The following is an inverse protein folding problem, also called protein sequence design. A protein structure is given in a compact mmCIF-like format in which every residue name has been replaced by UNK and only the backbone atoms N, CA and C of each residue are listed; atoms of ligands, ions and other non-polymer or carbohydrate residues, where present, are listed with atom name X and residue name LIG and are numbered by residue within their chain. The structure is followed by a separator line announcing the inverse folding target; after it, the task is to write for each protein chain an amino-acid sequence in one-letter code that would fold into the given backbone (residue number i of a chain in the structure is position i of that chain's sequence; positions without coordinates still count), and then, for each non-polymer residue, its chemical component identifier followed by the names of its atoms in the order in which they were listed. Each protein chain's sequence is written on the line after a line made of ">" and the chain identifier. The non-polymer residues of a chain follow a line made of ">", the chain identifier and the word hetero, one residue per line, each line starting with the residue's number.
data_IF_911197469310
#
_entry.id   IF_911197469310
#
_cell.length_a   1.000
_cell.length_b   1.000
_cell.length_c   1.000
_cell.angle_alpha   90.00
_cell.angle_beta   90.00
_cell.angle_gamma   90.00
#
_symmetry.space_group_name_H-M   'P 1'
#
loop_
_entity.id
_entity.type
_entity.pdbx_description
1 polymer ?
#
# COMPACT_ATOMS: atom_id res chain seq x y z
N UNK A 1 3.86 -13.00 14.05
CA UNK A 1 2.36 -12.42 14.51
C UNK A 1 2.03 -12.43 13.22
N UNK A 2 0.79 -12.92 12.44
CA UNK A 2 -0.11 -12.31 10.95
C UNK A 2 -0.70 -10.96 11.16
N UNK A 3 -0.39 -10.10 10.43
CA UNK A 3 -1.00 -8.71 10.66
C UNK A 3 -2.42 -8.68 10.14
N UNK A 4 -2.35 -9.41 8.58
CA UNK A 4 -3.43 -9.40 7.99
C UNK A 4 -3.47 -10.91 7.31
N UNK A 5 -4.88 -11.55 7.70
CA UNK A 5 -5.56 -12.73 6.75
C UNK A 5 -6.49 -12.41 5.93
N UNK A 6 -6.12 -13.31 4.84
CA UNK A 6 -7.28 -13.71 3.68
C UNK A 6 -8.21 -15.26 3.37
N UNK A 7 -8.68 -15.62 3.73
CA UNK A 7 -9.68 -16.62 3.42
C UNK A 7 -10.33 -17.20 2.56
N UNK A 8 -10.04 -17.37 1.73
CA UNK A 8 -11.08 -17.84 0.29
C UNK A 8 -11.78 -16.67 -0.27
N UNK A 9 -11.20 -15.53 -0.28
CA UNK A 9 -11.35 -14.22 -0.63
C UNK A 9 -11.96 -14.31 -1.95
N UNK A 10 -13.15 -14.41 -2.13
CA UNK A 10 -14.35 -14.25 -3.92
C UNK A 10 -14.76 -12.96 -4.16
N UNK A 11 -14.55 -12.32 -5.46
CA UNK A 11 -15.43 -11.16 -5.51
C UNK A 11 -15.64 -11.17 -7.39
N UNK A 12 -16.95 -11.26 -7.52
CA UNK A 12 -17.26 -11.48 -9.18
C UNK A 12 -18.07 -9.49 -9.02
N UNK A 13 -17.63 -9.58 -10.20
CA UNK A 13 -18.40 -8.39 -11.39
C UNK A 13 -19.69 -8.72 -12.20
N UNK A 14 -20.68 -9.18 -11.99
CA UNK A 14 -21.79 -9.55 -12.65
C UNK A 14 -20.83 -11.08 -13.18
N UNK A 15 -20.85 -11.46 -14.33
CA UNK A 15 -20.08 -12.65 -14.80
C UNK A 15 -19.07 -12.98 -14.70
N UNK A 16 -18.20 -12.10 -14.25
CA UNK A 16 -16.53 -12.42 -14.40
C UNK A 16 -16.23 -11.94 -12.79
N UNK A 17 -15.49 -13.47 -12.29
CA UNK A 17 -14.67 -14.05 -11.32
C UNK A 17 -13.73 -13.27 -11.11
N UNK A 18 -13.50 -11.84 -10.33
CA UNK A 18 -11.87 -11.15 -10.55
C UNK A 18 -10.81 -12.43 -9.44
N UNK A 19 -11.71 -12.63 -8.18
CA UNK A 19 -11.25 -13.17 -7.23
C UNK A 19 -11.89 -14.80 -7.16
N UNK A 20 -10.77 -15.63 -7.05
CA UNK A 20 -11.10 -17.16 -6.84
C UNK A 20 -10.85 -17.74 -5.75
N UNK A 21 -11.75 -17.89 -4.57
CA UNK A 21 -11.00 -18.67 -3.35
C UNK A 21 -9.36 -17.97 -3.11
N UNK A 22 -9.17 -16.85 -3.23
CA UNK A 22 -7.47 -16.17 -2.56
C UNK A 22 -7.17 -16.23 -1.40
N UNK A 23 -6.39 -17.14 -0.89
CA UNK A 23 -6.12 -17.17 0.35
C UNK A 23 -4.40 -16.12 0.78
N UNK A 24 -4.16 -15.31 1.16
CA UNK A 24 -3.04 -14.58 2.12
C UNK A 24 -2.69 -14.54 2.59
N UNK A 25 -1.50 -14.62 3.28
CA UNK A 25 -0.97 -14.09 4.97
C UNK A 25 0.42 -13.52 4.93
N UNK A 26 -0.14 -11.84 5.54
CA UNK A 26 1.14 -11.05 5.88
C UNK A 26 1.18 -11.60 7.23
N UNK A 27 2.81 -11.11 7.25
CA UNK A 27 3.31 -11.03 8.66
C UNK A 27 3.13 -9.69 9.15
N UNK A 28 3.49 -9.35 10.71
CA UNK A 28 3.97 -8.42 11.05
C UNK A 28 5.47 -7.85 10.63
N UNK A 29 5.62 -6.76 10.42
CA UNK A 29 7.20 -5.89 10.13
C UNK A 29 7.89 -6.78 8.98
N UNK A 30 7.28 -7.58 7.78
CA UNK A 30 7.59 -7.86 6.65
C UNK A 30 7.33 -6.76 5.33
N UNK A 31 7.60 -7.17 4.12
CA UNK A 31 7.49 -6.99 3.26
C UNK A 31 6.74 -7.89 2.35
N UNK A 32 5.30 -8.04 2.20
CA UNK A 32 5.45 -8.85 1.44
C UNK A 32 4.68 -8.46 0.48
N UNK A 33 4.45 -9.19 -1.25
CA UNK A 33 4.01 -8.66 -2.44
C UNK A 33 3.07 -9.65 -2.87
N UNK A 34 1.99 -9.02 -4.02
CA UNK A 34 1.11 -9.74 -4.54
C UNK A 34 1.64 -9.33 -5.99
N UNK A 35 2.05 -10.28 -7.04
CA UNK A 35 2.61 -10.31 -8.04
C UNK A 35 1.68 -11.15 -9.35
N UNK A 36 1.96 -10.85 -10.55
CA UNK A 36 0.79 -11.83 -11.63
C UNK A 36 0.42 -10.68 -12.69
N UNK A 37 0.10 -11.01 -13.82
CA UNK A 37 -0.29 -10.27 -15.23
C UNK A 37 -1.09 -9.41 -14.97
N UNK A 38 -1.24 -8.33 -15.46
CA UNK A 38 -2.94 -8.19 -15.77
C UNK A 38 -3.84 -8.10 -15.92
N UNK A 39 -4.88 -7.33 -15.13
CA UNK A 39 -6.08 -8.56 -14.99
C UNK A 39 -6.10 -9.48 -14.06
N UNK A 40 -5.03 -10.33 -13.67
CA UNK A 40 -4.64 -10.99 -12.17
C UNK A 40 -5.84 -11.11 -11.52
N UNK A 41 -6.43 -9.81 -11.16
CA UNK A 41 -7.17 -9.28 -9.61
C UNK A 41 -6.56 -9.18 -8.45
N UNK A 42 -5.22 -8.06 -8.95
CA UNK A 42 -4.58 -7.41 -7.92
C UNK A 42 -5.14 -6.51 -7.42
N UNK A 43 -5.29 -5.50 -7.88
CA UNK A 43 -6.21 -3.87 -7.69
C UNK A 43 -7.38 -4.57 -6.97
N UNK A 44 -8.17 -5.65 -7.21
CA UNK A 44 -9.15 -5.98 -6.66
C UNK A 44 -9.10 -6.61 -5.58
N UNK A 45 -8.36 -7.13 -5.10
CA UNK A 45 -8.11 -7.88 -4.16
C UNK A 45 -7.40 -6.39 -2.55
N UNK A 46 -6.92 -4.89 -3.53
CA UNK A 46 -6.47 -4.26 -2.56
C UNK A 46 -7.91 -3.79 -2.26
N UNK A 47 -8.54 -3.32 -2.93
CA UNK A 47 -9.79 -2.57 -2.90
C UNK A 47 -10.88 -3.71 -2.00
N UNK A 48 -10.69 -4.98 -2.11
CA UNK A 48 -11.63 -5.75 -1.10
C UNK A 48 -10.71 -5.32 0.29
N UNK A 49 -9.44 -5.64 0.55
CA UNK A 49 -8.47 -5.38 1.78
C UNK A 49 -9.18 -3.64 2.55
N UNK A 50 -8.74 -3.26 1.23
CA UNK A 50 -9.14 -1.21 1.62
C UNK A 50 -11.26 -0.96 1.72
N UNK A 51 -11.73 -1.92 1.84
CA UNK A 51 -13.21 -1.61 1.85
C UNK A 51 -14.14 -0.75 0.80
N UNK A 52 -13.37 -0.76 -0.62
CA UNK A 52 -13.94 -0.57 -1.58
C UNK A 52 -15.07 -0.83 -2.43
N UNK A 53 -14.27 -2.31 -2.30
CA UNK A 53 -15.32 -3.58 -2.70
C UNK A 53 -15.62 -4.94 -1.18
N UNK A 54 -16.74 -5.00 -1.49
CA UNK A 54 -17.17 -5.86 -0.35
C UNK A 54 -16.91 -7.37 -0.98
N UNK A 55 -15.93 -8.36 -0.61
CA UNK A 55 -15.80 -9.44 -0.65
C UNK A 55 -17.82 -10.64 -1.46
N UNK A 56 -17.77 -10.91 -2.03
CA UNK A 56 -18.79 -12.23 -2.27
C UNK A 56 -18.74 -13.07 -1.03
N UNK A 57 -17.20 -13.81 -0.93
CA UNK A 57 -17.69 -14.74 -0.04
C UNK A 57 -16.03 -14.99 0.16
N UNK A 58 -15.96 -15.60 1.32
CA UNK A 58 -14.52 -15.67 2.55
C UNK A 58 -14.40 -14.46 3.70
N UNK A 59 -13.21 -14.14 4.26
CA UNK A 59 -13.09 -13.39 4.75
C UNK A 59 -11.88 -12.89 4.98
N UNK A 60 -12.06 -11.78 5.69
CA UNK A 60 -10.39 -10.95 5.81
C UNK A 60 -10.63 -10.41 6.95
N UNK A 61 -9.16 -10.89 8.02
CA UNK A 61 -8.45 -10.64 9.04
C UNK A 61 -7.45 -9.28 9.50
N UNK A 62 -7.28 -8.77 9.91
CA UNK A 62 -6.36 -7.76 10.40
C UNK A 62 -6.45 -7.89 12.29
N UNK A 63 -5.19 -7.88 12.56
CA UNK A 63 -4.95 -8.28 13.92
C UNK A 63 -5.98 -8.76 14.74
N UNK A 64 -6.59 -10.51 13.91
CA UNK A 64 -7.45 -11.03 14.17
C UNK A 64 -8.98 -10.41 14.44
N UNK A 65 -8.90 -9.11 13.70
CA UNK A 65 -10.39 -8.59 13.97
C UNK A 65 -10.75 -8.66 12.58
N UNK A 66 -11.92 -9.19 11.95
CA UNK A 66 -12.81 -9.40 11.06
C UNK A 66 -12.93 -7.87 10.17
N UNK A 67 -12.36 -7.25 8.74
CA UNK A 67 -12.60 -5.85 8.52
C UNK A 67 -13.59 -6.14 7.00
N UNK A 68 -14.15 -7.47 7.12
CA UNK A 68 -15.35 -7.57 5.96
C UNK A 68 -16.28 -6.69 6.06
N UNK A 69 -16.26 -6.03 5.10
CA UNK A 69 -17.22 -4.96 4.64
C UNK A 69 -17.62 -4.11 5.29
N UNK A 70 -16.50 -3.62 6.46
CA UNK A 70 -16.19 -2.14 6.31
C UNK A 70 -15.92 -1.20 5.73
N UNK A 71 -16.25 0.21 6.03
CA UNK A 71 -16.10 1.34 5.26
C UNK A 71 -14.50 1.74 5.38
N UNK A 72 -13.86 2.44 4.11
CA UNK A 72 -12.49 2.44 3.80
C UNK A 72 -12.38 3.49 5.23
N UNK A 73 -13.34 4.70 5.91
CA UNK A 73 -12.90 4.96 6.54
C UNK A 73 -12.59 4.46 8.36
N UNK A 74 -13.05 3.94 8.27
CA UNK A 74 -13.03 2.69 9.48
C UNK A 74 -11.35 1.92 9.72
N UNK A 75 -11.62 0.99 8.32
CA UNK A 75 -10.45 0.51 7.71
C UNK A 75 -8.92 1.25 8.31
N UNK A 76 -9.17 2.63 7.82
CA UNK A 76 -7.79 3.51 8.02
C UNK A 76 -8.00 3.92 9.48
N UNK A 77 -8.19 4.08 10.59
CA UNK A 77 -8.73 4.09 11.68
C UNK A 77 -8.33 2.45 12.68
N UNK A 78 -8.55 1.20 11.86
CA UNK A 78 -7.73 0.60 12.28
C UNK A 78 -6.33 0.38 12.13
N UNK A 79 -5.66 1.04 11.50
CA UNK A 79 -4.41 0.98 10.98
C UNK A 79 -3.74 0.56 9.84
N UNK A 80 -4.78 0.74 8.82
CA UNK A 80 -4.27 0.61 7.34
C UNK A 80 -4.73 1.79 6.71
N UNK A 81 -3.19 2.00 5.49
CA UNK A 81 -3.49 2.85 4.87
C UNK A 81 -2.59 2.41 3.60
N UNK A 82 -3.54 3.19 2.50
CA UNK A 82 -2.36 2.87 1.02
C UNK A 82 -2.84 4.17 -0.01
N UNK A 83 -1.45 3.89 -0.51
CA UNK A 83 -0.94 4.56 -1.93
C UNK A 83 -1.87 3.90 -3.22
N UNK A 84 -2.37 5.30 -3.74
CA UNK A 84 -2.73 4.42 -5.35
C UNK A 84 -1.89 4.86 -6.38
N UNK A 85 -2.36 3.55 -7.47
CA UNK A 85 -1.66 3.51 -8.56
C UNK A 85 -1.28 4.74 -9.44
N UNK A 86 -2.52 5.64 -9.87
CA UNK A 86 -2.63 6.86 -9.95
C UNK A 86 -2.71 8.10 -8.88
N UNK A 87 -1.45 8.82 -8.87
CA UNK A 87 -1.33 9.92 -7.62
C UNK A 87 -2.45 10.23 -7.38
N UNK A 88 -3.08 10.15 -5.96
CA UNK A 88 -4.18 11.15 -5.24
C UNK A 88 -4.11 12.11 -4.41
N UNK A 89 -2.87 13.23 -4.81
CA UNK A 89 -2.53 14.61 -4.18
C UNK A 89 -3.86 15.35 -4.71
N UNK A 90 -4.17 16.24 -2.98
CA UNK A 90 -4.53 17.31 -3.77
C UNK A 90 -3.77 18.09 -3.89
N UNK A 91 -3.91 17.97 -5.25
CA UNK A 91 -3.04 19.37 -6.74
C UNK A 91 -3.04 20.94 -6.28
N UNK A 92 -3.65 20.95 -5.54
CA UNK A 92 -3.61 23.03 -5.05
C UNK A 92 -3.59 23.12 -3.92
N UNK A 93 -3.58 21.95 -3.18
CA UNK A 93 -2.67 21.67 -1.51
C UNK A 93 -1.12 21.95 -1.54
N UNK A 94 -0.41 22.66 -0.69
CA UNK A 94 0.49 22.23 -0.29
C UNK A 94 1.53 20.94 -0.02
N UNK A 95 2.73 20.76 0.15
CA UNK A 95 2.65 19.14 0.37
C UNK A 95 2.17 19.32 2.17
N UNK A 96 3.00 20.10 2.63
CA UNK A 96 2.42 19.96 4.32
C UNK A 96 1.00 19.80 4.46
N UNK A 97 -0.07 20.84 3.23
CA UNK A 97 -1.46 20.73 3.61
C UNK A 97 -1.59 18.97 3.29
N UNK A 98 -1.15 18.57 2.23
CA UNK A 98 -1.84 17.31 2.11
C UNK A 98 -1.23 16.52 3.13
N UNK A 99 -0.38 15.95 3.97
CA UNK A 99 -0.02 15.87 4.68
C UNK A 99 -0.90 15.96 6.45
N UNK A 100 -1.50 16.80 6.57
CA UNK A 100 -2.51 17.41 7.06
C UNK A 100 -3.62 16.54 7.20
N UNK A 101 -4.27 16.34 5.98
CA UNK A 101 -5.31 16.02 5.24
C UNK A 101 -4.96 14.36 6.45
N UNK A 102 -3.65 13.43 5.49
CA UNK A 102 -3.92 12.51 6.34
C UNK A 102 -4.20 12.00 7.36
N UNK A 103 -3.81 12.86 8.65
CA UNK A 103 -3.78 12.92 9.99
C UNK A 103 -5.09 13.35 10.61
N UNK A 104 -6.57 13.30 9.64
CA UNK A 104 -7.81 14.08 10.04
C UNK A 104 -7.97 12.65 10.66
N UNK A 105 -7.99 11.64 10.49
CA UNK A 105 -8.80 10.04 11.42
C UNK A 105 -8.55 10.45 12.64
N UNK A 106 -6.78 11.17 13.25
CA UNK A 106 -6.61 10.71 14.55
C UNK A 106 -7.15 12.23 15.27
N UNK A 107 -7.42 13.11 14.39
CA UNK A 107 -8.06 14.45 15.45
C UNK A 107 -8.95 14.24 16.07
N UNK A 108 -8.58 14.84 17.72
CA UNK A 108 -9.81 14.59 18.11
C UNK A 108 -10.90 16.03 18.18
N UNK A 109 -10.46 17.00 18.11
CA UNK A 109 -10.79 18.38 18.15
C UNK A 109 -11.77 18.49 17.87
N UNK A 110 -13.05 18.90 17.97
CA UNK A 110 -14.23 19.05 17.56
C UNK A 110 -14.66 20.43 17.17
N UNK A 111 -15.82 20.62 16.17
CA UNK A 111 -16.02 21.66 15.48
C UNK A 111 -16.02 23.26 17.07
N UNK A 112 -16.89 22.93 18.26
CA UNK A 112 -16.58 23.57 19.26
C UNK A 112 -15.19 23.92 19.33
N UNK A 113 -14.12 23.19 19.52
CA UNK A 113 -13.29 23.71 19.92
C UNK A 113 -12.04 24.64 18.91
N UNK A 114 -12.86 24.53 17.64
CA UNK A 114 -12.43 24.97 16.26
C UNK A 114 -12.85 26.34 16.49
N UNK A 115 -13.64 26.43 16.63
CA UNK A 115 -14.95 27.52 17.25
C UNK A 115 -14.65 28.91 17.76
N UNK A 116 -13.98 28.22 19.40
CA UNK A 116 -13.65 28.40 20.44
C UNK A 116 -12.30 28.75 20.27
N UNK A 117 -11.38 28.56 19.66
CA UNK A 117 -9.99 28.71 19.98
C UNK A 117 -9.51 28.51 21.14
N UNK A 118 -9.44 27.26 21.13
CA UNK A 118 -9.64 26.42 22.60
C UNK A 118 -7.87 26.05 22.59
N UNK A 119 -7.35 26.36 24.15
CA UNK A 119 -6.23 25.71 24.01
C UNK A 119 -5.80 24.09 23.38
N UNK A 120 -6.29 23.50 23.59
CA UNK A 120 -6.45 21.92 22.92
C UNK A 120 -6.40 22.49 21.25
N UNK A 121 -7.09 22.88 20.80
CA UNK A 121 -6.95 23.12 19.37
C UNK A 121 -5.33 23.75 19.09
N UNK A 122 -5.05 24.27 19.49
CA UNK A 122 -3.59 24.54 19.30
C UNK A 122 -2.62 24.20 19.36
N UNK A 123 -2.44 23.65 20.87
CA UNK A 123 -2.12 22.68 21.03
C UNK A 123 -1.94 20.73 20.03
N UNK A 124 -3.35 20.51 19.47
CA UNK A 124 -3.69 19.87 18.34
C UNK A 124 -2.89 20.32 17.18
N UNK A 125 -3.08 21.38 16.77
CA UNK A 125 -2.77 21.80 15.65
C UNK A 125 -1.02 22.40 15.53
N UNK A 126 -0.70 22.23 16.13
CA UNK A 126 0.98 22.46 16.16
C UNK A 126 1.34 21.34 16.12
N UNK A 127 0.79 20.15 17.04
CA UNK A 127 1.53 18.74 17.55
C UNK A 127 1.55 18.47 16.20
N UNK A 128 0.04 18.86 15.42
CA UNK A 128 0.11 18.21 13.95
C UNK A 128 0.70 18.65 12.93
N UNK A 129 1.27 20.09 12.64
CA UNK A 129 2.71 20.15 11.91
C UNK A 129 3.63 19.81 12.14
N UNK A 130 3.73 19.78 12.97
CA UNK A 130 5.39 19.20 13.53
C UNK A 130 5.31 17.55 13.38
N UNK A 131 4.60 17.07 13.35
CA UNK A 131 4.62 15.70 12.99
C UNK A 131 4.84 15.31 10.72
N UNK A 132 3.69 16.58 10.49
CA UNK A 132 4.01 16.58 8.89
C UNK A 132 5.51 17.23 8.77
N UNK A 133 6.28 18.27 9.10
CA UNK A 133 7.68 18.26 8.70
C UNK A 133 8.11 17.32 9.09
N UNK A 134 7.92 16.29 9.93
CA UNK A 134 8.73 15.27 10.60
C UNK A 134 8.91 14.27 9.19
N UNK A 135 7.59 13.87 9.06
CA UNK A 135 6.97 13.15 7.48
C UNK A 135 7.65 13.67 6.21
N UNK A 136 7.67 14.93 5.87
CA UNK A 136 8.38 15.47 5.04
C UNK A 136 9.75 15.28 5.18
N UNK A 137 10.62 15.65 6.04
CA UNK A 137 11.76 15.34 6.04
C UNK A 137 12.36 13.73 5.70
N UNK A 138 11.39 12.60 7.14
CA UNK A 138 11.36 11.21 6.41
C UNK A 138 11.36 11.08 4.84
N UNK A 139 10.46 11.08 3.99
CA UNK A 139 10.67 10.69 3.04
C UNK A 139 11.55 11.98 2.14
N UNK A 140 12.16 12.71 2.60
CA UNK A 140 13.52 13.32 1.65
C UNK A 140 12.67 14.67 1.02
N UNK A 141 11.81 14.87 1.68
CA UNK A 141 11.19 16.69 0.86
C UNK A 141 11.14 17.74 2.27
N UNK A 142 12.20 17.84 2.74
CA UNK A 142 12.42 18.70 3.34
C UNK A 142 12.48 20.25 2.88
N UNK A 143 12.15 20.77 3.22
CA UNK A 143 12.04 22.61 2.71
C UNK A 143 11.14 22.46 1.41
N UNK A 144 10.37 21.92 1.08
CA UNK A 144 8.99 21.55 -0.21
C UNK A 144 8.11 21.91 0.59
N UNK A 145 7.70 22.01 2.12
CA UNK A 145 6.46 21.73 2.31
C UNK A 145 5.27 22.91 1.51
N UNK A 146 6.10 24.30 1.65
CA UNK A 146 5.21 25.29 0.82
C UNK A 146 4.81 25.08 -0.43
N UNK A 147 5.18 23.76 -0.90
CA UNK A 147 5.25 23.82 -2.45
C UNK A 147 4.15 23.30 -2.91
N UNK A 148 3.09 23.87 -3.84
CA UNK A 148 1.85 23.27 -4.35
C UNK A 148 2.29 21.92 -4.76
N UNK A 149 1.13 20.60 -4.07
CA UNK A 149 1.82 19.31 -4.81
C UNK A 149 1.88 19.06 -6.58
N UNK A 150 1.03 19.79 -6.94
CA UNK A 150 0.97 19.65 -8.44
C UNK A 150 2.42 20.38 -9.22
N UNK A 151 3.09 20.75 -8.58
CA UNK A 151 4.50 21.33 -8.76
C UNK A 151 5.91 20.68 -8.44
N UNK A 152 5.01 19.83 -7.59
CA UNK A 152 6.73 19.00 -7.26
C UNK A 152 6.70 18.16 -8.68
N UNK A 153 8.01 16.96 -8.48
CA UNK A 153 8.26 16.29 -9.88
C UNK A 153 7.54 14.95 -9.16
N UNK A 154 7.46 14.00 -10.64
CA UNK A 154 6.41 13.10 -10.19
C UNK A 154 7.23 11.86 -9.20
N UNK A 155 8.60 11.48 -8.84
CA UNK A 155 8.98 11.07 -7.92
C UNK A 155 9.06 11.81 -6.25
N UNK A 156 8.67 13.02 -6.29
CA UNK A 156 8.31 13.50 -5.58
C UNK A 156 6.89 13.25 -4.90
N UNK A 157 5.85 14.05 -5.60
CA UNK A 157 4.35 13.32 -5.74
C UNK A 157 4.55 12.11 -5.41
N UNK A 158 4.90 11.10 -5.68
CA UNK A 158 4.63 9.57 -4.80
C UNK A 158 5.55 9.56 -3.20
N UNK A 159 6.92 10.21 -2.88
CA UNK A 159 6.89 10.22 -1.67
C UNK A 159 6.17 10.66 -0.83
N UNK A 160 5.28 12.08 -1.31
CA UNK A 160 4.17 12.74 -0.37
C UNK A 160 2.46 12.01 -0.62
N UNK A 161 3.13 11.75 -1.08
CA UNK A 161 1.45 10.16 -1.13
C UNK A 161 1.78 9.04 0.09
N UNK A 162 3.13 8.38 -0.13
CA UNK A 162 3.23 7.56 1.11
C UNK A 162 3.49 8.26 2.23
N UNK A 163 4.13 9.58 2.44
CA UNK A 163 4.16 10.57 3.56
C UNK A 163 2.45 10.58 4.23
N UNK A 164 1.57 11.05 3.34
CA UNK A 164 0.36 11.51 3.59
C UNK A 164 -0.22 9.85 4.31
N UNK A 165 -0.11 8.90 3.75
CA UNK A 165 0.14 7.52 3.74
C UNK A 165 0.18 7.62 5.64
N UNK A 166 0.96 7.57 6.06
CA UNK A 166 2.17 7.30 7.41
C UNK A 166 1.27 8.65 8.15
N UNK A 167 0.68 9.90 7.63
CA UNK A 167 0.16 10.58 8.73
C UNK A 167 -0.93 9.84 9.41
N UNK A 168 -1.86 8.88 8.78
CA UNK A 168 -2.43 8.28 9.56
C UNK A 168 -1.93 7.23 10.89
N UNK A 169 -0.39 7.09 11.06
CA UNK A 169 0.20 6.05 11.85
C UNK A 169 -0.11 4.81 11.20
N UNK A 170 -0.21 4.04 9.76
CA UNK A 170 -0.52 2.75 9.93
C UNK A 170 0.06 1.71 10.70
N UNK A 171 0.09 0.70 11.03
CA UNK A 171 0.62 -0.74 11.46
C UNK A 171 1.06 -1.69 10.03
N UNK A 172 -0.11 -1.03 8.89
CA UNK A 172 0.04 -1.75 7.72
C UNK A 172 -0.61 -0.60 6.45
N UNK A 173 0.80 -0.71 5.66
CA UNK A 173 0.41 0.11 4.48
C UNK A 173 0.75 -0.92 3.10
N UNK A 174 -0.65 -0.37 2.09
CA UNK A 174 -0.55 -1.12 0.86
C UNK A 174 0.27 -0.04 -0.34
N UNK A 175 1.31 -0.66 -0.85
CA UNK A 175 1.68 0.64 -2.19
C UNK A 175 1.24 0.28 -3.31
N UNK A 176 0.60 0.26 -4.28
CA UNK A 176 0.28 -0.28 -5.28
C UNK A 176 1.33 0.31 -6.10
N UNK A 177 2.22 -0.03 -7.10
CA UNK A 177 3.09 0.14 -8.52
C UNK A 177 3.41 1.75 -7.77
N UNK A 178 4.04 1.44 -6.34
CA UNK A 178 4.72 2.47 -6.08
C UNK A 178 5.81 3.01 -7.27
N UNK A 179 6.82 2.35 -7.81
CA UNK A 179 7.65 2.20 -9.02
C UNK A 179 7.55 2.90 -10.25
N UNK A 180 6.16 2.97 -10.15
CA UNK A 180 5.56 2.93 -11.89
C UNK A 180 5.58 3.99 -12.22
N UNK A 181 6.57 4.37 -13.52
CA UNK A 181 6.97 5.91 -14.24
C UNK A 181 8.32 6.30 -13.75
N UNK A 182 9.01 5.61 -13.17
CA UNK A 182 10.13 6.18 -12.22
C UNK A 182 11.19 5.78 -12.97
N UNK A 183 12.34 6.54 -13.20
CA UNK A 183 13.94 6.41 -13.17
C UNK A 183 14.50 5.61 -12.46
N UNK A 184 15.69 4.76 -12.91
CA UNK A 184 15.81 3.70 -12.39
C UNK A 184 17.07 4.40 -10.91
N UNK A 185 16.81 5.45 -10.85
CA UNK A 185 17.84 6.12 -9.27
C UNK A 185 16.79 6.63 -8.45
N UNK A 186 15.24 7.13 -9.05
CA UNK A 186 14.26 7.08 -8.14
C UNK A 186 13.71 5.99 -7.99
N UNK A 187 13.52 4.50 -8.25
CA UNK A 187 13.22 3.57 -8.04
C UNK A 187 13.75 2.86 -6.95
N UNK A 188 15.41 3.51 -6.79
CA UNK A 188 16.30 2.71 -5.45
C UNK A 188 16.10 3.76 -4.60
N UNK A 189 15.77 4.90 -4.71
CA UNK A 189 15.27 5.48 -3.41
C UNK A 189 13.75 5.39 -2.85
N UNK A 190 13.02 5.27 -3.65
CA UNK A 190 11.63 4.48 -3.11
C UNK A 190 11.83 3.22 -2.44
N UNK A 191 12.82 2.10 -3.14
CA UNK A 191 13.26 0.78 -2.71
C UNK A 191 13.97 1.38 -1.41
N UNK A 192 14.63 1.94 -1.22
CA UNK A 192 15.17 2.16 0.01
C UNK A 192 14.03 2.88 1.43
N UNK A 193 13.62 3.51 0.94
CA UNK A 193 12.36 4.29 1.23
C UNK A 193 11.60 2.95 2.16
N UNK A 194 10.75 2.31 1.38
CA UNK A 194 10.10 1.00 1.54
C UNK A 194 10.47 0.62 2.72
N UNK A 195 12.15 -0.08 2.50
CA UNK A 195 12.70 -0.95 3.64
C UNK A 195 12.64 0.28 4.87
N UNK A 196 13.05 1.31 5.01
CA UNK A 196 12.95 1.99 6.20
C UNK A 196 11.86 2.19 6.51
N UNK A 197 10.65 1.89 6.05
CA UNK A 197 8.99 2.19 6.85
C UNK A 197 9.02 1.05 7.22
N UNK A 198 9.63 -0.34 7.07
CA UNK A 198 9.61 -1.25 7.85
C UNK A 198 10.80 -1.50 9.37
N UNK A 199 12.15 -0.76 8.49
CA UNK A 199 13.21 -0.99 9.73
C UNK A 199 12.95 -0.40 10.99
N UNK A 200 13.06 1.13 10.31
CA UNK A 200 13.00 1.98 10.90
C UNK A 200 11.70 2.34 11.87
N UNK A 201 10.24 2.10 11.28
CA UNK A 201 9.16 2.47 11.48
C UNK A 201 8.30 1.18 12.18
N UNK A 202 8.84 0.37 11.94
CA UNK A 202 8.24 -1.45 12.32
C UNK A 202 6.79 -1.17 11.19
N UNK A 203 6.32 -0.73 10.30
CA UNK A 203 5.31 -0.98 9.28
C UNK A 203 5.28 -1.98 8.88
N UNK A 204 4.57 -3.07 8.81
CA UNK A 204 4.39 -3.60 7.47
C UNK A 204 3.90 -3.32 6.14
N UNK A 205 4.20 -3.77 5.17
CA UNK A 205 4.16 -3.64 3.59
C UNK A 205 3.74 -4.81 3.28
N UNK A 206 2.52 -4.22 2.50
CA UNK A 206 1.62 -5.19 1.16
C UNK A 206 1.52 -4.42 -0.29
N UNK A 207 2.36 -5.32 -0.38
CA UNK A 207 3.22 -4.52 -1.87
C UNK A 207 2.35 -5.21 -3.58
N UNK A 208 1.98 -4.59 -4.44
CA UNK A 208 1.54 -4.59 -5.98
C UNK A 208 2.92 -3.87 -6.98
N UNK A 209 3.42 -5.22 -7.62
CA UNK A 209 4.44 -4.62 -8.25
C UNK A 209 4.35 -5.66 -9.25
N UNK A 210 4.90 -4.67 -10.54
CA UNK A 210 5.39 -5.27 -11.88
C UNK A 210 6.84 -5.66 -12.37
N UNK A 211 7.56 -4.54 -11.36
CA UNK A 211 9.03 -4.48 -11.74
C UNK A 211 9.52 -5.55 -11.15
N UNK A 212 10.51 -6.88 -11.81
CA UNK A 212 10.79 -7.84 -10.75
C UNK A 212 11.90 -7.78 -10.27
N UNK A 213 12.87 -6.38 -10.58
CA UNK A 213 13.92 -6.04 -9.90
C UNK A 213 13.39 -5.67 -9.27
N UNK A 214 12.29 -4.46 -8.52
CA UNK A 214 11.49 -4.12 -7.44
C UNK A 214 11.18 -5.14 -6.23
N UNK A 215 10.13 -6.37 -7.45
CA UNK A 215 9.96 -7.31 -6.04
C UNK A 215 10.72 -8.50 -5.69
N UNK A 216 11.95 -8.63 -6.32
CA UNK A 216 12.82 -9.61 -5.93
C UNK A 216 13.96 -8.79 -5.13
N UNK A 217 14.11 -7.40 -5.09
CA UNK A 217 14.88 -6.59 -4.39
C UNK A 217 14.47 -6.65 -2.91
N UNK A 218 13.18 -6.34 -2.59
CA UNK A 218 12.76 -5.54 -1.36
C UNK A 218 11.58 -6.94 -0.70
N UNK A 219 11.02 -7.50 -1.45
CA UNK A 219 10.16 -8.83 -0.87
C UNK A 219 10.62 -9.50 0.41
N UNK A 220 10.22 -10.18 1.49
CA UNK A 220 10.19 -11.44 2.19
C UNK A 220 9.57 -12.36 1.63
N UNK A 221 8.41 -11.93 0.88
CA UNK A 221 7.69 -13.53 0.81
C UNK A 221 7.13 -12.55 -0.30
N UNK A 222 6.48 -13.22 -1.52
CA UNK A 222 5.69 -12.85 -2.65
C UNK A 222 4.57 -14.36 -2.88
N UNK A 223 3.76 -13.08 -3.20
CA UNK A 223 2.55 -14.34 -3.17
C UNK A 223 2.10 -13.75 -5.12
N UNK A 224 2.47 -15.18 -5.73
CA UNK A 224 1.41 -14.85 -7.49
C UNK A 224 0.25 -15.37 -7.56
N UNK A 225 -0.91 -14.31 -7.97
CA UNK A 225 -1.89 -14.46 -8.50
C UNK A 225 -2.04 -14.25 -10.00
N UNK A 226 -2.95 -15.51 -10.61
CA UNK A 226 -3.16 -15.53 -11.97
C UNK A 226 -5.13 -15.70 -12.04
N UNK A 227 -5.56 -15.02 -12.97
CA UNK A 227 -6.47 -15.39 -13.47
C UNK A 227 -7.83 -15.58 -11.89
N UNK A 228 -7.18 -14.49 -10.64
CA UNK A 228 -8.06 -14.56 -9.35
C UNK A 228 -7.68 -15.42 -8.51
N UNK A 229 -6.84 -16.42 -8.66
CA UNK A 229 -6.72 -17.60 -7.73
C UNK A 229 -4.50 -17.20 -7.45
N UNK A 230 -4.17 -17.84 -6.70
CA UNK A 230 -2.75 -17.88 -6.05
C UNK A 230 -2.62 -19.37 -6.44
N UNK A 231 -1.36 -18.94 -7.28
CA UNK A 231 -0.20 -20.20 -8.15
C UNK A 231 0.77 -20.55 -7.32
N UNK A 232 1.37 -19.71 -6.60
CA UNK A 232 2.41 -19.84 -6.09
C UNK A 232 2.80 -18.78 -4.43
N UNK A 233 3.38 -19.07 -3.72
CA UNK A 233 3.50 -18.43 -2.57
C UNK A 233 5.53 -18.77 -2.54
N UNK A 234 6.43 -18.09 -1.83
CA UNK A 234 7.14 -18.01 -1.80
C UNK A 234 8.36 -16.79 -1.60
N UNK A 235 9.57 -17.49 -1.12
CA UNK A 235 10.79 -16.59 -1.28
C UNK A 235 10.87 -16.15 -2.91
N UNK A 236 11.97 -14.90 -3.37
CA UNK A 236 12.14 -14.37 -3.95
C UNK A 236 13.11 -15.57 -4.99
N UNK A 237 13.82 -16.01 -4.55
CA UNK A 237 14.53 -17.40 -5.23
C UNK A 237 13.38 -18.42 -5.59
N UNK A 238 12.91 -18.85 -4.86
CA UNK A 238 11.49 -19.84 -4.72
C UNK A 238 10.99 -19.63 -6.36
N UNK A 239 10.14 -18.05 -6.29
CA UNK A 239 9.37 -17.49 -6.95
C UNK A 239 10.34 -17.80 -8.19
N UNK A 240 11.50 -16.86 -8.24
CA UNK A 240 11.86 -17.12 -10.01
C UNK A 240 12.29 -18.17 -10.20
N UNK A 241 12.35 -19.63 -9.74
CA UNK A 241 12.21 -20.84 -9.99
C UNK A 241 11.34 -21.32 -10.33
N UNK A 242 10.21 -20.79 -10.26
CA UNK A 242 8.82 -21.90 -10.10
C UNK A 242 8.78 -21.83 -11.67
N UNK A 243 8.41 -22.90 -11.83
CA UNK A 243 7.48 -23.14 -13.49
C UNK A 243 6.07 -22.74 -13.88
N UNK A 244 5.68 -22.56 -12.82
CA UNK A 244 3.91 -21.96 -12.94
C UNK A 244 4.05 -20.56 -12.92
N UNK A 245 4.98 -19.75 -12.35
CA UNK A 245 5.15 -18.18 -12.36
C UNK A 245 5.97 -18.35 -13.78
N UNK A 246 6.70 -18.64 -14.46
CA UNK A 246 7.49 -18.39 -15.40
C UNK A 246 6.35 -18.66 -16.65
N UNK A 247 5.55 -19.69 -16.48
CA UNK A 247 4.35 -20.04 -17.39
C UNK A 247 3.32 -18.92 -17.47
N UNK A 248 3.11 -18.56 -16.45
CA UNK A 248 1.92 -17.19 -16.35
C UNK A 248 2.38 -15.84 -16.87
N UNK A 249 3.68 -15.56 -17.05
CA UNK A 249 3.99 -14.57 -17.57
C UNK A 249 4.76 -14.68 -18.74
N UNK A 250 5.20 -16.19 -19.67
CA UNK A 250 5.80 -15.77 -20.56
C UNK A 250 4.72 -16.53 -21.78
N UNK A 251 3.80 -16.97 -21.18
CA UNK A 251 2.15 -17.95 -22.41
C UNK A 251 2.85 -19.52 -21.57
N UNK A 252 1.77 -20.24 -22.10
CA UNK A 252 1.46 -21.74 -21.83
C UNK A 252 2.83 -22.30 -22.72
N UNK A 253 3.42 -22.79 -22.65
CA UNK A 253 4.50 -23.64 -23.23
C UNK A 253 6.16 -23.00 -23.24
N UNK A 254 6.11 -21.65 -22.88
CA UNK A 254 7.92 -21.08 -22.63
C UNK A 254 8.49 -21.89 -21.55
N UNK A 255 7.97 -22.29 -20.50
CA UNK A 255 8.71 -23.10 -19.35
C UNK A 255 9.45 -24.60 -19.95
N UNK A 256 8.76 -25.08 -20.92
CA UNK A 256 9.83 -26.47 -21.48
C UNK A 256 11.07 -26.05 -22.18
N UNK A 257 11.51 -24.18 -22.64
CA UNK A 257 12.99 -24.14 -23.20
C UNK A 257 13.66 -23.97 -22.28
N UNK A 258 13.46 -24.09 -20.89
CA UNK A 258 14.38 -23.71 -20.33
C UNK A 258 15.15 -24.75 -19.34
N UNK A 259 14.50 -25.75 -19.71
CA UNK A 259 15.19 -27.38 -18.82
C UNK A 259 16.08 -27.86 -20.03
N UNK A 260 16.83 -26.93 -20.66
CA UNK A 260 18.31 -27.51 -21.54
C UNK A 260 19.54 -26.87 -20.91
#
# INVERSE_FOLDING_TARGET
>A
MNILEAHAVTKRFGGLLAISRFDLTVQERSISSVIGPNGAGKTTFFNCVTGFFKPDEGKILFRDQTIFGMSPDHITRLGISRTYQNIRLFANMTALENILVGQHTRLLTNLLDVLLHTPRFFREETSAQEEANRLLHYVGLEGRGDHLARNLSYGDQRRLEIARGLASKPSLILLDEPTAGMNPHETTETMALIRRLRDDLGITILLIEHDMRVVMGISDIISVMDFGQKIAEGTPKEIQQNPQVIEAYLGRGAAAGFRQ
#
